data_IF_301898867998
#
_entry.id   IF_301898867998
#
_cell.length_a   1.000
_cell.length_b   1.000
_cell.length_c   1.000
_cell.angle_alpha   90.00
_cell.angle_beta   90.00
_cell.angle_gamma   90.00
#
_symmetry.space_group_name_H-M   'P 1'
#
loop_
_entity.id
_entity.type
_entity.pdbx_description
1 polymer ?
#
# COMPACT_ATOMS: atom_id res chain seq x y z
N UNK A 1 -6.46 -9.65 -5.07
CA UNK A 1 -5.89 -10.70 -4.41
C UNK A 1 -4.23 -11.21 -3.88
N UNK A 2 -3.99 -11.78 -2.92
CA UNK A 2 -2.61 -11.89 -2.27
C UNK A 2 -1.30 -11.84 -3.78
N UNK A 3 -1.65 -12.52 -5.07
CA UNK A 3 -0.41 -12.91 -5.64
C UNK A 3 0.12 -11.67 -6.60
N UNK A 4 -1.35 -10.76 -7.21
CA UNK A 4 -1.11 -9.27 -7.59
C UNK A 4 -0.18 -8.52 -6.76
N UNK A 5 -0.49 -8.86 -5.53
CA UNK A 5 0.08 -7.78 -4.47
C UNK A 5 1.47 -8.18 -4.57
N UNK A 6 1.79 -9.83 -3.93
CA UNK A 6 3.43 -10.22 -4.16
C UNK A 6 4.22 -9.47 -5.43
N UNK A 7 3.42 -9.59 -6.37
CA UNK A 7 4.43 -9.37 -8.03
C UNK A 7 4.37 -7.79 -7.97
N UNK A 8 4.14 -7.05 -7.59
CA UNK A 8 3.57 -5.73 -7.39
C UNK A 8 5.09 -5.53 -6.51
N UNK A 9 5.00 -5.63 -4.85
CA UNK A 9 5.69 -5.37 -3.91
C UNK A 9 7.21 -5.89 -4.65
N UNK A 10 7.30 -7.11 -5.05
CA UNK A 10 8.69 -7.33 -6.04
C UNK A 10 9.42 -6.22 -6.79
N UNK A 11 8.21 -5.82 -7.69
CA UNK A 11 8.79 -5.07 -9.00
C UNK A 11 8.94 -3.85 -8.26
N UNK A 12 8.22 -3.50 -7.32
CA UNK A 12 8.61 -2.50 -6.71
C UNK A 12 10.27 -2.03 -6.04
N UNK A 13 10.34 -3.05 -5.67
CA UNK A 13 11.66 -3.07 -4.95
C UNK A 13 13.16 -3.66 -6.18
N UNK A 14 12.74 -3.96 -7.03
CA UNK A 14 13.70 -4.40 -8.25
C UNK A 14 13.60 -5.65 -8.52
N UNK A 15 13.64 -6.51 -7.43
CA UNK A 15 13.70 -7.70 -7.30
C UNK A 15 13.44 -9.25 -8.80
N UNK A 16 14.03 -9.73 -8.84
CA UNK A 16 13.22 -11.09 -9.31
C UNK A 16 13.12 -11.84 -9.25
N UNK A 17 11.97 -12.83 -9.36
CA UNK A 17 11.08 -13.88 -8.75
C UNK A 17 12.58 -15.08 -8.40
N UNK A 18 13.39 -15.07 -9.53
CA UNK A 18 14.77 -15.90 -8.51
C UNK A 18 15.44 -15.36 -7.26
N UNK A 19 15.72 -14.17 -7.37
CA UNK A 19 16.19 -13.10 -6.21
C UNK A 19 15.27 -13.61 -4.90
N UNK A 20 14.08 -13.11 -4.89
CA UNK A 20 12.94 -13.52 -3.93
C UNK A 20 13.36 -14.67 -3.01
N UNK A 21 13.24 -15.50 -4.18
CA UNK A 21 13.07 -17.19 -4.10
C UNK A 21 14.65 -17.72 -3.08
N UNK A 22 15.89 -16.79 -3.49
CA UNK A 22 16.75 -17.16 -3.03
C UNK A 22 16.90 -16.56 -1.31
N UNK A 23 16.45 -15.35 -1.42
CA UNK A 23 16.25 -14.48 -0.05
C UNK A 23 15.22 -15.38 1.27
N UNK A 24 14.54 -15.69 0.72
CA UNK A 24 13.57 -16.43 1.58
C UNK A 24 13.79 -18.37 1.52
N UNK A 25 14.46 -18.32 0.92
CA UNK A 25 15.00 -20.21 0.72
C UNK A 25 14.29 -20.94 0.38
N UNK A 26 13.62 -20.70 -1.02
CA UNK A 26 12.22 -21.03 -1.97
C UNK A 26 12.66 -21.44 -3.12
N UNK A 27 11.72 -22.45 -3.66
CA UNK A 27 12.38 -22.26 -5.32
C UNK A 27 11.21 -21.15 -5.95
N UNK A 28 12.18 -20.65 -7.11
CA UNK A 28 11.63 -20.04 -8.06
C UNK A 28 10.16 -20.05 -8.17
N UNK A 29 10.06 -21.46 -8.64
CA UNK A 29 8.25 -21.77 -8.96
C UNK A 29 7.79 -21.37 -8.10
N UNK A 30 7.92 -21.57 -6.57
CA UNK A 30 7.14 -21.41 -5.52
C UNK A 30 6.89 -19.85 -5.88
N UNK A 31 7.76 -18.83 -5.85
CA UNK A 31 7.65 -17.69 -5.94
C UNK A 31 6.53 -17.37 -7.44
N UNK A 32 6.76 -17.74 -8.24
CA UNK A 32 5.79 -17.77 -9.50
C UNK A 32 4.44 -18.33 -9.26
N UNK A 33 4.08 -19.59 -8.55
CA UNK A 33 3.18 -20.15 -7.91
C UNK A 33 2.18 -19.06 -6.82
N UNK A 34 2.95 -18.36 -6.11
CA UNK A 34 2.17 -17.17 -5.12
C UNK A 34 2.02 -16.38 -6.15
N UNK A 35 2.30 -15.76 -7.04
CA UNK A 35 2.39 -14.29 -7.24
C UNK A 35 1.06 -15.05 -8.38
N UNK A 36 0.52 -16.40 -9.42
CA UNK A 36 0.27 -16.26 -9.85
C UNK A 36 -1.64 -17.22 -9.06
N UNK A 37 -1.27 -17.13 -7.82
CA UNK A 37 -2.61 -17.62 -6.96
C UNK A 37 -2.51 -18.89 -7.03
N UNK A 38 -1.82 -19.33 -7.36
CA UNK A 38 -1.49 -21.00 -7.12
C UNK A 38 -1.20 -21.69 -5.99
N UNK A 39 -1.03 -21.18 -5.03
CA UNK A 39 -0.78 -21.47 -3.95
C UNK A 39 -0.58 -20.30 -2.90
N UNK A 40 -0.24 -19.93 -1.80
CA UNK A 40 0.07 -19.12 -0.67
C UNK A 40 0.99 -19.53 0.01
N UNK A 41 1.76 -18.46 1.01
CA UNK A 41 3.10 -18.33 1.51
C UNK A 41 2.47 -19.30 2.81
N UNK A 42 3.40 -20.29 3.46
CA UNK A 42 2.72 -20.54 4.80
C UNK A 42 3.36 -19.22 5.66
N UNK A 43 2.87 -19.10 7.15
CA UNK A 43 3.11 -18.01 8.54
C UNK A 43 4.58 -17.60 7.94
N UNK A 44 5.45 -18.23 8.16
CA UNK A 44 6.85 -17.87 8.40
C UNK A 44 7.39 -17.03 6.78
N UNK A 45 7.06 -17.56 5.79
CA UNK A 45 7.55 -17.26 4.42
C UNK A 45 6.74 -15.74 4.48
N UNK A 46 5.21 -15.68 4.34
CA UNK A 46 4.50 -14.35 4.50
C UNK A 46 5.45 -13.23 5.66
N UNK A 47 5.54 -13.68 6.84
CA UNK A 47 6.81 -13.18 7.61
C UNK A 47 7.98 -12.31 7.08
N UNK A 48 8.45 -13.15 6.25
CA UNK A 48 10.09 -12.94 5.30
C UNK A 48 9.99 -12.19 4.34
N UNK A 49 8.78 -12.04 3.67
CA UNK A 49 8.54 -11.52 2.17
C UNK A 49 7.47 -9.76 3.10
N UNK A 50 6.68 -10.08 4.02
CA UNK A 50 6.97 -8.79 4.99
C UNK A 50 7.80 -7.68 5.09
N UNK A 51 8.51 -8.82 5.67
CA UNK A 51 10.27 -7.69 6.20
C UNK A 51 10.73 -7.74 4.74
N UNK A 52 10.74 -8.13 3.58
CA UNK A 52 11.73 -7.90 2.31
C UNK A 52 11.20 -6.57 1.77
N UNK A 53 9.69 -6.74 1.77
CA UNK A 53 9.27 -5.62 1.21
C UNK A 53 8.88 -4.56 1.84
N UNK A 54 9.20 -4.42 3.20
CA UNK A 54 9.11 -3.60 4.41
C UNK A 54 7.11 -3.11 4.14
N UNK A 55 7.00 -3.93 4.96
CA UNK A 55 5.23 -3.97 4.53
C UNK A 55 5.02 -4.62 6.21
N UNK A 56 3.44 -4.46 6.61
CA UNK A 56 3.20 -5.28 7.87
C UNK A 56 2.58 -6.26 7.71
N UNK A 57 2.81 -7.69 7.97
CA UNK A 57 2.06 -9.04 7.30
C UNK A 57 0.57 -8.61 7.36
N UNK A 58 0.13 -7.81 7.91
CA UNK A 58 -1.66 -7.68 8.39
C UNK A 58 -1.84 -6.73 6.94
N UNK A 59 -0.95 -5.86 6.41
CA UNK A 59 -0.88 -5.15 5.02
C UNK A 59 -0.81 -6.03 4.06
N UNK A 60 0.07 -7.20 3.74
CA UNK A 60 0.58 -7.88 3.02
C UNK A 60 -0.82 -9.12 3.04
N UNK A 61 -1.28 -9.25 3.79
CA UNK A 61 -2.00 -11.04 3.75
C UNK A 61 -3.27 -10.36 4.01
N UNK A 62 -3.94 -9.16 4.31
CA UNK A 62 -5.43 -8.55 4.18
C UNK A 62 -5.65 -7.95 3.01
N UNK A 63 -6.77 -8.35 2.44
CA UNK A 63 -7.27 -8.16 1.02
C UNK A 63 -7.94 -6.96 0.79
N UNK A 64 -8.40 -6.24 2.04
CA UNK A 64 -8.98 -4.67 1.90
C UNK A 64 -7.92 -3.58 1.85
N UNK A 65 -6.63 -4.18 2.22
CA UNK A 65 -5.34 -3.11 1.59
C UNK A 65 -4.94 -3.24 0.37
N UNK A 66 -5.28 -2.14 -0.47
CA UNK A 66 -5.01 -1.95 -1.94
C UNK A 66 -3.24 -1.67 -2.04
N UNK A 67 -2.44 -2.01 -2.61
CA UNK A 67 -1.10 -1.40 -3.11
C UNK A 67 -1.24 -0.79 -4.07
N UNK A 68 -0.48 0.42 -4.25
CA UNK A 68 -0.67 1.38 -5.07
C UNK A 68 1.05 1.40 -5.33
N UNK A 69 1.53 1.40 -6.61
CA UNK A 69 2.60 1.82 -6.72
C UNK A 69 2.88 3.06 -7.72
N UNK A 70 4.05 3.74 -7.73
CA UNK A 70 4.62 4.57 -8.57
C UNK A 70 6.53 4.02 -8.51
N UNK A 71 7.28 4.49 -9.63
CA UNK A 71 8.51 4.20 -9.62
C UNK A 71 8.88 6.02 -9.56
N UNK A 72 10.10 5.92 -8.54
CA UNK A 72 11.01 7.08 -7.75
C UNK A 72 10.89 8.37 -7.79
N UNK A 73 11.01 8.84 -5.98
CA UNK A 73 12.17 9.89 -5.73
C UNK A 73 12.48 9.74 -4.70
N UNK A 74 13.17 10.10 -4.09
CA UNK A 74 13.43 9.94 -2.65
C UNK A 74 12.74 11.10 -1.78
N UNK A 75 12.09 11.32 -0.59
CA UNK A 75 11.57 12.43 -0.03
C UNK A 75 12.26 12.06 1.55
N UNK A 76 12.59 13.68 1.84
CA UNK A 76 12.83 13.64 2.95
C UNK A 76 11.41 12.94 4.25
N UNK A 77 11.45 11.79 5.08
CA UNK A 77 10.94 11.47 5.66
C UNK A 77 10.59 11.74 7.08
N UNK A 78 11.63 13.02 7.66
CA UNK A 78 11.49 13.24 8.82
C UNK A 78 9.85 14.23 9.04
N UNK A 79 10.07 15.22 8.22
CA UNK A 79 9.11 16.13 8.05
C UNK A 79 7.44 15.24 7.78
N UNK A 80 7.86 14.29 7.39
CA UNK A 80 6.43 13.49 6.86
C UNK A 80 6.12 12.80 7.92
N UNK A 81 6.97 12.04 8.85
CA UNK A 81 6.25 11.17 9.95
C UNK A 81 5.29 12.27 10.88
N UNK A 82 5.35 13.48 10.97
CA UNK A 82 4.79 14.47 11.95
C UNK A 82 3.28 14.13 11.43
N UNK A 83 2.96 13.70 10.33
CA UNK A 83 1.56 14.05 9.35
C UNK A 83 1.01 12.75 10.02
N UNK A 84 1.30 11.59 10.79
CA UNK A 84 0.82 10.67 11.20
C UNK A 84 -0.17 10.53 11.96
N UNK A 85 -1.45 10.12 11.85
CA UNK A 85 -2.53 10.54 13.22
C UNK A 85 -3.42 11.84 12.25
N UNK A 86 -3.09 12.65 11.83
CA UNK A 86 -3.34 13.84 10.80
C UNK A 86 -4.34 13.39 9.72
N UNK A 87 -5.67 14.08 9.63
CA UNK A 87 -6.38 14.02 8.29
C UNK A 87 -5.76 15.32 7.01
N UNK A 88 -5.24 14.54 6.21
CA UNK A 88 -4.33 15.63 5.12
C UNK A 88 -5.76 15.07 3.60
N UNK A 89 -5.25 16.19 2.77
CA UNK A 89 -5.60 15.53 1.43
C UNK A 89 -3.78 15.70 1.11
N UNK A 90 -4.16 14.82 -0.14
CA UNK A 90 -3.15 13.85 -0.36
C UNK A 90 -3.04 14.48 -2.04
N UNK A 91 -2.01 14.86 -2.65
CA UNK A 91 -1.97 15.62 -4.30
C UNK A 91 -1.07 14.17 -4.38
N UNK A 92 -1.14 13.56 -5.48
CA UNK A 92 -0.79 12.64 -6.64
C UNK A 92 -0.19 12.86 -7.52
N UNK A 93 0.33 12.30 -7.96
CA UNK A 93 0.90 12.55 -9.71
C UNK A 93 -0.13 12.03 -10.46
N UNK A 94 -1.53 10.50 -10.02
CA UNK A 94 -2.21 10.10 -10.76
C UNK A 94 -3.16 10.35 -9.73
N UNK A 95 -3.91 11.32 -10.02
CA UNK A 95 -5.32 11.85 -8.61
C UNK A 95 -6.00 10.53 -8.73
N UNK A 96 -6.43 10.25 -10.41
CA UNK A 96 -7.42 9.10 -10.84
C UNK A 96 -7.56 8.02 -10.16
N UNK A 97 -6.02 7.43 -9.83
CA UNK A 97 -5.92 5.74 -9.52
C UNK A 97 -6.11 5.92 -7.98
N UNK A 98 -6.04 6.89 -6.99
CA UNK A 98 -5.93 6.86 -5.43
C UNK A 98 -6.95 6.39 -4.82
N UNK A 99 -8.14 7.21 -5.39
CA UNK A 99 -9.70 7.66 -4.99
C UNK A 99 -10.91 7.75 -6.26
N UNK A 100 -11.36 6.48 -5.36
CA UNK A 100 -12.44 5.68 -6.59
C UNK A 100 -13.79 6.62 -6.50
N UNK A 101 -13.24 7.95 -6.21
CA UNK A 101 -14.29 8.98 -6.05
C UNK A 101 -14.38 10.29 -7.48
N UNK A 102 -14.70 11.28 -7.46
CA UNK A 102 -14.67 12.16 -8.53
C UNK A 102 -14.16 13.52 -7.43
N UNK A 103 -14.00 13.54 -6.01
CA UNK A 103 -13.93 14.58 -4.92
C UNK A 103 -12.56 13.64 -4.98
N UNK A 104 -11.54 14.66 -4.34
CA UNK A 104 -10.36 14.12 -3.63
C UNK A 104 -10.87 13.86 -1.79
N UNK A 105 -10.95 12.85 -1.53
CA UNK A 105 -10.95 13.01 -0.24
C UNK A 105 -10.46 13.19 0.61
N UNK A 106 -10.82 13.55 1.83
CA UNK A 106 -9.60 13.85 3.27
C UNK A 106 -9.76 12.22 3.42
N UNK A 107 -8.24 12.27 3.94
CA UNK A 107 -7.52 10.62 4.32
C UNK A 107 -7.03 10.77 5.48
N UNK A 108 -7.04 10.02 6.58
CA UNK A 108 -6.50 10.01 7.67
C UNK A 108 -5.06 9.58 7.51
N UNK A 109 -4.25 10.06 7.92
CA UNK A 109 -2.66 9.15 8.12
C UNK A 109 -2.57 7.99 9.12
N UNK A 110 -2.78 6.48 8.99
CA UNK A 110 -2.67 5.52 9.83
C UNK A 110 -0.88 5.98 10.20
N UNK A 111 -0.37 5.29 9.17
CA UNK A 111 1.03 4.96 9.63
C UNK A 111 1.85 5.24 8.05
N UNK A 112 3.03 5.20 8.22
CA UNK A 112 3.70 5.93 7.02
C UNK A 112 4.97 4.98 7.21
N UNK A 113 5.96 4.56 6.35
CA UNK A 113 7.58 4.40 6.45
C UNK A 113 8.20 5.06 5.15
N UNK A 114 9.35 4.72 5.30
CA UNK A 114 10.35 5.32 3.81
C UNK A 114 10.03 4.90 2.26
N UNK A 115 8.64 3.67 2.36
CA UNK A 115 8.40 3.24 0.94
C UNK A 115 6.63 3.33 1.13
N UNK A 116 6.19 3.23 2.22
CA UNK A 116 4.90 3.47 2.07
C UNK A 116 3.97 4.01 3.02
N UNK A 117 2.90 4.86 2.37
CA UNK A 117 2.05 5.54 3.49
C UNK A 117 0.44 4.71 3.47
N UNK A 118 -0.25 4.62 4.62
CA UNK A 118 -0.65 3.63 4.82
C UNK A 118 -1.92 4.95 5.18
N UNK A 119 -3.15 5.16 4.78
CA UNK A 119 -4.37 5.65 4.61
C UNK A 119 -5.85 5.28 4.92
N UNK A 120 -6.42 5.98 5.33
CA UNK A 120 -7.96 5.77 5.74
C UNK A 120 -8.88 6.89 5.49
N UNK A 121 -10.02 6.45 4.67
CA UNK A 121 -10.83 7.41 4.19
C UNK A 121 -12.13 6.70 3.83
N UNK A 122 -13.49 7.59 3.71
CA UNK A 122 -14.69 7.35 3.60
C UNK A 122 -15.04 7.42 2.44
N UNK A 123 -15.75 6.31 1.43
CA UNK A 123 -16.46 6.57 0.58
C UNK A 123 -17.74 5.87 0.45
N UNK A 124 -18.65 6.34 -0.88
CA UNK A 124 -19.69 5.34 -0.82
C UNK A 124 -19.58 4.59 -0.87
N UNK A 125 -20.84 3.24 -0.28
CA UNK A 125 -20.68 2.07 -0.95
C UNK A 125 -21.16 1.77 -2.20
N UNK A 126 -21.00 0.79 -2.87
CA UNK A 126 -21.03 0.28 -4.32
C UNK A 126 -22.62 -0.03 -3.64
N UNK A 127 -23.57 0.25 -4.45
CA UNK A 127 -25.34 0.00 -4.96
C UNK A 127 -25.97 0.67 -3.79
N UNK A 128 -25.37 1.58 -3.03
CA UNK A 128 -25.85 2.62 -1.84
C UNK A 128 -25.85 3.90 -2.03
N UNK A 129 -27.13 5.23 -2.06
CA UNK A 129 -26.72 6.14 -2.03
C UNK A 129 -26.20 6.48 -0.87
N UNK A 130 -26.91 6.02 0.63
CA UNK A 130 -26.88 6.24 1.57
C UNK A 130 -25.93 5.48 2.80
N UNK A 131 -25.20 4.23 1.98
CA UNK A 131 -24.00 3.82 3.13
C UNK A 131 -22.82 4.16 2.73
N UNK A 132 -21.84 4.75 3.87
CA UNK A 132 -20.42 4.87 3.74
C UNK A 132 -19.63 3.71 3.80
N UNK A 133 -18.58 3.06 3.53
CA UNK A 133 -17.52 2.29 3.56
C UNK A 133 -16.37 2.78 4.27
N UNK A 134 -15.57 2.75 4.73
CA UNK A 134 -14.12 2.80 5.28
C UNK A 134 -12.99 2.09 4.12
N UNK A 135 -12.11 2.79 3.91
CA UNK A 135 -11.64 2.18 2.84
C UNK A 135 -9.89 2.25 3.55
N UNK A 136 -8.94 1.21 3.55
CA UNK A 136 -7.93 1.82 3.88
C UNK A 136 -6.78 1.01 2.82
N UNK A 137 -5.98 1.90 2.17
CA UNK A 137 -5.30 1.77 1.37
C UNK A 137 -3.65 1.71 1.96
N UNK A 138 -2.45 1.05 1.31
CA UNK A 138 -1.22 1.13 1.30
C UNK A 138 -0.88 1.65 0.04
N UNK A 139 -0.48 3.34 0.03
CA UNK A 139 0.06 3.59 -1.04
C UNK A 139 1.07 4.05 -1.03
N UNK A 140 2.38 3.86 -2.55
CA UNK A 140 3.63 4.15 -2.51
C UNK A 140 3.48 5.72 -2.16
N UNK A 141 5.16 6.02 -1.47
CA UNK A 141 5.19 7.32 -0.60
C UNK A 141 5.79 7.94 -2.36
N UNK A 142 6.57 7.76 -3.25
CA UNK A 142 6.92 8.19 -4.26
C UNK A 142 5.50 8.61 -5.37
N UNK A 143 4.11 8.33 -5.16
CA UNK A 143 3.23 8.92 -5.52
C UNK A 143 2.65 10.20 -5.43
N UNK A 144 2.99 10.23 -4.03
CA UNK A 144 2.43 11.33 -3.31
C UNK A 144 3.54 12.86 -3.65
N UNK A 145 2.80 13.84 -4.36
CA UNK A 145 3.50 15.21 -4.36
C UNK A 145 3.41 15.66 -3.41
N UNK A 146 2.30 15.91 -2.62
CA UNK A 146 2.22 16.99 -1.73
C UNK A 146 1.12 16.41 -0.34
N UNK A 147 1.19 17.20 0.56
CA UNK A 147 -0.09 17.11 1.75
C UNK A 147 -0.59 18.34 2.40
N UNK A 148 -1.83 18.49 1.92
CA UNK A 148 -2.21 19.44 2.86
C UNK A 148 -2.66 19.14 4.11
N UNK A 149 -2.57 19.56 5.09
CA UNK A 149 -3.73 19.21 6.42
C UNK A 149 -4.79 19.91 6.83
N UNK A 150 -5.45 19.59 6.78
CA UNK A 150 -7.00 20.04 6.98
C UNK A 150 -7.43 20.16 8.51
N UNK A 151 -6.64 21.30 9.05
CA UNK A 151 -7.52 21.71 10.57
C UNK A 151 -9.05 21.32 11.14
N UNK A 152 -9.17 20.13 11.61
CA UNK A 152 -10.63 19.83 12.14
C UNK A 152 -10.91 21.14 13.11
N UNK A 153 -11.95 21.78 12.93
CA UNK A 153 -12.32 23.17 13.96
C UNK A 153 -13.36 22.32 14.52
N UNK A 154 -12.62 22.33 15.47
CA UNK A 154 -13.44 21.68 17.20
C UNK A 154 -15.07 22.52 17.51
#
# INVERSE_FOLDING_TARGET
>A
MLGEKLMRLRKKHGYSQQEVADLISVRRQTISNWESDQGIPTLDKARMLANLYNVSLDDLTENDVEVIIKEKAKKDLHALFSLVGQTCILECSDGSLLFDTTTTPKAKIIDMNEDWIKIQYQRKSAGSLFKKETVTKLVDLATVNGFEVVEEKI
#
